data_IF_906714948289
#
_entry.id   IF_906714948289
#
_cell.length_a   1.000
_cell.length_b   1.000
_cell.length_c   1.000
_cell.angle_alpha   90.00
_cell.angle_beta   90.00
_cell.angle_gamma   90.00
#
_symmetry.space_group_name_H-M   'P 1'
#
loop_
_entity.id
_entity.type
_entity.pdbx_description
1 polymer ?
#
# COMPACT_ATOMS: atom_id res chain seq x y z
N UNK A 1 16.63 60.11 1.56
CA UNK A 1 15.35 58.91 1.90
C UNK A 1 15.56 57.83 0.14
N UNK A 2 16.54 57.02 0.02
CA UNK A 2 16.43 56.29 -0.93
C UNK A 2 16.00 54.66 -0.35
N UNK A 3 15.08 54.57 -0.61
CA UNK A 3 14.35 53.44 -0.03
C UNK A 3 14.90 52.05 -0.24
N UNK A 4 15.36 51.33 0.79
CA UNK A 4 16.27 49.77 0.86
C UNK A 4 16.16 49.09 -0.59
N UNK A 5 17.10 48.58 -1.05
CA UNK A 5 17.29 47.35 -1.72
C UNK A 5 17.15 46.33 -0.52
N UNK A 6 15.86 45.79 0.07
CA UNK A 6 15.82 44.65 0.72
C UNK A 6 14.50 43.65 0.48
N UNK A 7 14.09 43.69 -1.08
CA UNK A 7 12.64 43.32 -1.53
C UNK A 7 12.94 41.71 -2.40
N UNK A 8 14.34 41.59 -2.68
CA UNK A 8 14.50 40.64 -3.76
C UNK A 8 14.83 39.15 -3.03
N UNK A 9 15.44 38.50 -2.07
CA UNK A 9 15.99 37.57 -1.61
C UNK A 9 15.29 36.93 -0.81
N UNK A 10 13.72 37.24 -0.63
CA UNK A 10 12.71 36.39 0.27
C UNK A 10 11.90 35.91 -0.75
N UNK A 11 11.97 36.05 -2.00
CA UNK A 11 10.92 35.20 -3.03
C UNK A 11 11.51 33.95 -4.02
N UNK A 12 12.86 34.43 -3.70
CA UNK A 12 13.99 32.94 -4.24
C UNK A 12 13.68 31.51 -3.21
N UNK A 13 13.74 31.88 -2.33
CA UNK A 13 13.66 31.23 -1.05
C UNK A 13 12.06 30.39 -1.17
N UNK A 14 11.18 31.15 -1.05
CA UNK A 14 9.98 30.93 -1.13
C UNK A 14 9.34 29.95 -2.39
N UNK A 15 9.83 30.18 -3.53
CA UNK A 15 9.73 29.17 -4.97
C UNK A 15 10.85 28.14 -4.53
N UNK A 16 12.14 28.04 -4.55
CA UNK A 16 12.61 26.72 -3.93
C UNK A 16 11.91 25.79 -2.61
N UNK A 17 10.81 26.89 -1.57
CA UNK A 17 10.49 25.57 -0.78
C UNK A 17 9.13 25.33 -1.28
N UNK A 18 8.43 25.67 -2.38
CA UNK A 18 7.29 25.08 -2.93
C UNK A 18 7.54 24.52 -3.61
N UNK A 19 8.70 23.91 -4.51
CA UNK A 19 8.98 23.07 -5.55
C UNK A 19 9.59 22.28 -4.88
N UNK A 20 10.55 21.95 -3.35
CA UNK A 20 10.84 21.22 -2.78
C UNK A 20 9.64 20.13 -1.88
N UNK A 21 8.48 21.13 -1.46
CA UNK A 21 6.97 20.33 -0.95
C UNK A 21 6.51 19.62 -2.41
N UNK A 22 6.63 20.24 -3.05
CA UNK A 22 6.06 19.73 -4.63
C UNK A 22 6.58 18.07 -4.93
N UNK A 23 7.69 18.09 -4.40
CA UNK A 23 8.79 16.67 -5.07
C UNK A 23 7.98 15.99 -3.32
N UNK A 24 7.90 16.09 -2.72
CA UNK A 24 6.98 15.26 -1.79
C UNK A 24 5.78 14.94 -2.35
N UNK A 25 5.78 14.01 -2.71
CA UNK A 25 4.73 12.76 -2.74
C UNK A 25 3.20 12.76 -3.61
N UNK A 26 3.47 13.25 -5.15
CA UNK A 26 2.56 12.82 -6.38
C UNK A 26 3.09 11.43 -6.54
N UNK A 27 2.54 10.34 -6.53
CA UNK A 27 2.76 9.24 -7.31
C UNK A 27 3.12 9.52 -8.12
N UNK A 28 3.62 8.50 -9.15
CA UNK A 28 4.31 8.23 -10.48
C UNK A 28 3.08 8.07 -11.13
N UNK A 29 1.88 7.09 -10.32
CA UNK A 29 1.29 6.00 -10.85
C UNK A 29 -0.25 6.67 -10.59
N UNK A 30 -1.34 6.04 -11.62
CA UNK A 30 -2.54 6.19 -10.97
C UNK A 30 -2.94 5.95 -10.13
N UNK A 31 -3.60 5.69 -8.98
CA UNK A 31 -4.17 4.64 -7.54
C UNK A 31 -5.59 5.06 -7.43
N UNK A 32 -5.94 3.54 -7.60
CA UNK A 32 -7.58 3.47 -7.19
C UNK A 32 -7.57 3.31 -5.81
N UNK A 33 -8.15 4.16 -5.32
CA UNK A 33 -8.45 3.74 -3.84
C UNK A 33 -9.69 2.82 -3.13
N UNK A 34 -8.92 1.97 -2.05
CA UNK A 34 -9.95 1.50 -1.47
C UNK A 34 -10.66 2.29 -0.80
N UNK A 35 -12.42 2.04 -0.51
CA UNK A 35 -13.45 2.83 -0.55
C UNK A 35 -13.96 2.42 0.94
N UNK A 36 -14.12 1.10 1.39
CA UNK A 36 -15.13 0.86 2.21
C UNK A 36 -13.98 0.10 3.76
N UNK A 37 -14.10 0.13 5.00
CA UNK A 37 -13.92 -0.19 6.18
C UNK A 37 -13.71 -1.86 5.69
N UNK A 38 -12.94 -2.17 6.65
CA UNK A 38 -12.77 -3.78 6.25
C UNK A 38 -12.51 -4.71 7.14
N UNK A 39 -13.86 -5.69 7.61
CA UNK A 39 -14.26 -6.47 8.78
C UNK A 39 -12.97 -8.06 8.95
N UNK A 40 -11.64 -7.72 9.41
CA UNK A 40 -11.16 -8.96 9.77
C UNK A 40 -11.44 -9.58 10.96
N UNK A 41 -11.64 -11.08 10.68
CA UNK A 41 -11.91 -11.76 12.02
C UNK A 41 -13.30 -11.27 12.93
N UNK A 42 -13.77 -11.71 13.99
CA UNK A 42 -14.70 -11.58 14.60
C UNK A 42 -14.75 -9.76 15.25
N UNK A 43 -13.79 -9.43 15.44
CA UNK A 43 -13.59 -7.62 16.24
C UNK A 43 -12.44 -6.51 15.23
N UNK A 44 -11.76 -6.93 14.19
CA UNK A 44 -11.17 -6.15 14.03
C UNK A 44 -11.23 -5.03 12.70
N UNK A 45 -11.93 -4.30 12.53
CA UNK A 45 -12.14 -3.64 11.42
C UNK A 45 -10.83 -2.88 10.84
N UNK A 46 -10.43 -2.54 10.04
CA UNK A 46 -9.20 -1.71 9.16
C UNK A 46 -9.93 -0.67 8.43
N UNK A 47 -9.52 0.76 8.65
CA UNK A 47 -9.92 1.39 7.69
C UNK A 47 -8.91 1.55 6.88
N UNK A 48 -10.23 2.17 5.66
CA UNK A 48 -9.97 2.10 3.98
C UNK A 48 -8.20 3.19 4.20
N UNK A 49 -8.20 4.21 4.52
CA UNK A 49 -6.72 4.46 4.76
C UNK A 49 -5.66 4.09 4.73
N UNK A 50 -5.57 3.19 5.75
CA UNK A 50 -4.32 2.44 5.82
C UNK A 50 -4.51 1.01 4.62
N UNK A 51 -5.27 0.74 4.43
CA UNK A 51 -5.72 -0.51 3.03
C UNK A 51 -4.49 0.47 1.79
N UNK A 52 -5.24 1.85 1.44
CA UNK A 52 -4.64 2.50 0.93
C UNK A 52 -3.32 2.88 0.95
N UNK A 53 -2.60 3.53 1.98
CA UNK A 53 -1.49 3.98 2.05
C UNK A 53 -0.36 2.13 2.10
N UNK A 54 -0.71 1.41 2.54
CA UNK A 54 -0.42 -0.22 2.59
C UNK A 54 0.12 -0.22 0.76
N UNK A 55 -1.19 -0.41 0.19
CA UNK A 55 -1.18 -0.82 -1.08
C UNK A 55 -0.38 0.48 -2.33
N UNK A 56 -0.35 2.35 -1.76
CA UNK A 56 0.74 2.41 -2.68
C UNK A 56 1.92 2.24 -2.19
N UNK A 57 2.40 2.23 -1.08
CA UNK A 57 3.68 1.78 -0.45
C UNK A 57 4.00 0.43 -1.44
N UNK A 58 3.30 -0.60 -1.20
CA UNK A 58 3.45 -1.76 -2.51
C UNK A 58 3.37 -1.54 -3.39
N UNK A 59 3.09 -0.58 -4.35
CA UNK A 59 3.17 -0.25 -5.83
C UNK A 59 4.65 0.83 -6.03
N UNK A 60 5.00 1.34 -4.98
CA UNK A 60 6.37 2.16 -5.12
C UNK A 60 7.33 1.39 -4.75
N UNK A 61 7.66 0.54 -3.88
CA UNK A 61 8.68 -0.93 -4.12
C UNK A 61 8.62 -1.50 -5.39
N UNK A 62 7.44 -2.21 -6.05
CA UNK A 62 7.34 -2.57 -7.27
C UNK A 62 8.26 -1.77 -8.28
N UNK A 63 7.89 -0.90 -8.51
CA UNK A 63 8.41 0.61 -9.35
C UNK A 63 9.72 0.81 -9.03
N UNK A 64 10.19 0.68 -7.55
CA UNK A 64 12.02 1.27 -7.63
C UNK A 64 12.41 -0.05 -7.50
N UNK A 65 11.51 -1.02 -7.14
CA UNK A 65 13.40 -2.41 -7.38
C UNK A 65 12.52 -3.86 -8.38
N UNK A 66 11.95 -3.56 -9.30
CA UNK A 66 11.43 -4.56 -10.09
C UNK A 66 10.03 -5.31 -9.79
N UNK A 67 9.41 -5.49 -10.57
CA UNK A 67 8.53 -6.37 -10.38
C UNK A 67 9.24 -7.86 -10.33
N UNK A 68 8.20 -8.23 -8.83
CA UNK A 68 9.05 -10.08 -8.41
C UNK A 68 8.85 -10.80 -9.60
N UNK A 69 7.72 -10.54 -10.29
CA UNK A 69 7.22 -11.77 -11.36
C UNK A 69 8.15 -12.01 -12.81
N UNK A 70 9.03 -10.36 -12.82
CA UNK A 70 9.54 -10.70 -13.78
C UNK A 70 10.89 -11.36 -13.56
N UNK A 71 11.40 -11.61 -12.15
CA UNK A 71 12.12 -12.72 -11.44
C UNK A 71 11.77 -13.85 -11.71
N UNK A 72 11.04 -14.20 -12.12
CA UNK A 72 10.96 -16.19 -11.99
C UNK A 72 11.50 -16.41 -13.03
N UNK A 73 12.08 -15.70 -14.06
CA UNK A 73 12.45 -16.71 -15.28
C UNK A 73 13.88 -16.04 -15.87
N UNK A 74 14.80 -15.18 -14.82
CA UNK A 74 15.95 -14.80 -15.02
C UNK A 74 17.01 -15.61 -13.97
N UNK A 75 17.72 -16.27 -14.58
CA UNK A 75 19.20 -16.91 -14.37
C UNK A 75 19.60 -16.62 -13.40
N UNK A 76 19.68 -15.66 -13.29
CA UNK A 76 20.86 -14.84 -12.52
C UNK A 76 20.56 -13.98 -10.87
N UNK A 77 19.33 -14.49 -10.35
CA UNK A 77 19.20 -13.67 -9.35
C UNK A 77 19.15 -15.26 -7.66
N UNK A 78 20.38 -15.63 -7.72
CA UNK A 78 20.75 -16.55 -6.73
C UNK A 78 20.91 -15.99 -5.54
N UNK A 79 21.23 -14.60 -5.38
CA UNK A 79 21.94 -13.85 -4.22
C UNK A 79 21.20 -12.47 -4.19
N UNK A 80 19.87 -11.79 -4.30
CA UNK A 80 19.26 -11.13 -3.97
C UNK A 80 18.89 -11.31 -2.33
N UNK A 81 19.78 -10.27 -1.35
CA UNK A 81 20.03 -9.78 -0.15
C UNK A 81 18.72 -10.49 0.71
N UNK A 82 18.84 -11.50 1.59
CA UNK A 82 18.01 -12.07 2.13
C UNK A 82 17.22 -11.01 3.26
N UNK A 83 17.38 -9.89 3.57
CA UNK A 83 17.06 -8.61 4.52
C UNK A 83 16.24 -7.99 4.01
N UNK A 84 15.75 -7.70 2.71
CA UNK A 84 14.98 -6.85 2.12
C UNK A 84 13.56 -7.65 1.79
N UNK A 85 13.52 -8.94 2.30
CA UNK A 85 12.59 -9.91 1.69
C UNK A 85 11.01 -9.20 2.64
N UNK A 86 11.40 -8.89 4.40
CA UNK A 86 9.89 -8.99 4.85
C UNK A 86 8.78 -8.07 4.87
N UNK A 87 9.11 -7.05 3.52
CA UNK A 87 8.20 -6.13 3.81
C UNK A 87 7.84 -5.85 1.73
N UNK A 88 8.75 -6.54 1.21
CA UNK A 88 8.74 -6.49 -0.62
C UNK A 88 7.69 -7.22 -0.72
N UNK A 89 6.81 -6.39 -1.42
CA UNK A 89 5.62 -7.16 -2.06
C UNK A 89 5.44 -8.97 -2.80
N UNK A 90 5.01 -9.44 -2.28
CA UNK A 90 4.93 -10.59 -2.71
C UNK A 90 3.55 -11.09 -4.12
N UNK A 91 3.83 -11.96 -5.29
CA UNK A 91 3.02 -12.15 -6.19
C UNK A 91 1.58 -13.11 -5.25
N UNK A 92 0.64 -12.54 -5.32
CA UNK A 92 -0.60 -12.93 -4.79
C UNK A 92 -1.12 -14.61 -5.40
N UNK A 93 -1.27 -15.50 -4.00
CA UNK A 93 -1.69 -16.94 -4.74
C UNK A 93 -2.51 -17.21 -4.33
N UNK A 94 -3.78 -16.41 -3.69
CA UNK A 94 -4.86 -16.90 -3.28
C UNK A 94 -5.71 -17.25 -4.23
N UNK A 95 -6.83 -17.59 -3.39
CA UNK A 95 -8.01 -18.30 -4.47
C UNK A 95 -9.36 -16.83 -4.61
N UNK A 96 -9.08 -16.12 -3.87
CA UNK A 96 -10.18 -14.89 -3.32
C UNK A 96 -10.31 -13.91 -4.78
N UNK A 97 -9.30 -13.53 -5.43
CA UNK A 97 -9.08 -12.92 -6.33
C UNK A 97 -8.55 -13.52 -7.55
N UNK A 98 -9.63 -13.38 -9.02
CA UNK A 98 -8.43 -13.82 -10.08
C UNK A 98 -7.75 -12.82 -10.67
N UNK A 99 -6.65 -13.25 -11.34
CA UNK A 99 -5.97 -12.11 -11.52
C UNK A 99 -5.99 -12.20 -13.63
N UNK A 100 -7.40 -11.78 -13.47
CA UNK A 100 -7.91 -12.54 -14.84
C UNK A 100 -7.45 -11.35 -15.85
N UNK A 101 -6.53 -9.71 -15.37
CA UNK A 101 -5.97 -9.09 -16.53
C UNK A 101 -4.81 -8.23 -15.71
N UNK A 102 -4.38 -8.31 -14.61
CA UNK A 102 -4.06 -7.78 -13.98
C UNK A 102 -2.87 -8.47 -12.48
N UNK A 103 -1.60 -8.15 -12.58
CA UNK A 103 -0.93 -9.34 -11.39
C UNK A 103 -1.38 -8.27 -10.14
N UNK A 104 -1.35 -9.81 -9.52
CA UNK A 104 -2.14 -9.08 -8.29
C UNK A 104 -0.66 -9.65 -7.08
N UNK A 105 -0.66 -8.32 -5.85
CA UNK A 105 0.54 -8.46 -4.79
C UNK A 105 0.05 -8.34 -3.70
N UNK A 106 0.78 -8.74 -2.79
CA UNK A 106 0.07 -8.49 -1.29
C UNK A 106 1.54 -8.13 -0.49
N UNK A 107 1.14 -7.08 -0.01
CA UNK A 107 1.97 -6.55 1.21
C UNK A 107 1.86 -6.28 2.67
N UNK A 108 2.58 -6.83 3.75
CA UNK A 108 2.20 -7.13 5.18
C UNK A 108 1.95 -5.81 5.53
N UNK A 109 0.85 -5.75 6.31
CA UNK A 109 0.49 -4.13 7.38
C UNK A 109 1.44 -4.73 8.67
N UNK A 110 1.97 -3.48 8.95
CA UNK A 110 3.35 -3.74 10.09
C UNK A 110 2.66 -3.17 11.38
N UNK A 111 2.23 -4.27 12.25
CA UNK A 111 1.74 -3.55 13.80
C UNK A 111 2.87 -3.64 14.54
N UNK A 112 3.24 -2.49 14.98
CA UNK A 112 4.09 -2.16 16.25
C UNK A 112 3.84 -3.24 17.73
N UNK A 113 3.24 -3.92 17.80
CA UNK A 113 3.07 -4.63 19.14
C UNK A 113 3.04 -6.07 19.31
N UNK A 114 3.43 -6.79 20.27
CA UNK A 114 3.96 -7.77 20.84
C UNK A 114 3.49 -9.25 20.58
N UNK A 115 2.21 -9.17 20.26
CA UNK A 115 1.27 -10.24 19.85
C UNK A 115 1.59 -10.68 18.13
N UNK A 116 2.33 -11.62 18.08
CA UNK A 116 2.70 -11.94 16.43
C UNK A 116 1.77 -12.79 16.10
N UNK A 117 1.03 -13.29 16.38
CA UNK A 117 0.37 -14.36 15.57
C UNK A 117 -0.45 -14.27 14.42
N UNK A 118 -1.65 -12.80 14.82
CA UNK A 118 -2.41 -12.45 13.34
C UNK A 118 -1.83 -11.42 12.67
N UNK A 119 -1.59 -11.90 11.58
CA UNK A 119 -0.89 -11.47 10.37
C UNK A 119 -1.96 -10.89 9.44
N UNK A 120 -1.37 -9.62 8.93
CA UNK A 120 -2.40 -8.47 8.04
C UNK A 120 -1.69 -8.83 6.57
N UNK A 121 -2.34 -8.92 5.79
CA UNK A 121 -1.85 -8.42 4.41
C UNK A 121 -2.92 -7.82 3.57
N UNK A 122 -2.61 -6.35 2.86
CA UNK A 122 -3.27 -5.89 1.98
C UNK A 122 -2.63 -6.75 0.44
N UNK A 123 -3.96 -6.42 -0.35
CA UNK A 123 -3.91 -6.82 -1.53
C UNK A 123 -4.32 -5.83 -2.80
N UNK A 124 -3.17 -5.24 -3.93
CA UNK A 124 -3.24 -4.85 -4.82
C UNK A 124 -2.65 -5.06 -5.97
N UNK A 125 -3.30 -4.50 -6.86
CA UNK A 125 -2.85 -4.93 -8.73
C UNK A 125 -1.96 -3.72 -8.92
N UNK A 126 -1.04 -4.18 -9.48
CA UNK A 126 -0.04 -3.05 -10.39
C UNK A 126 0.25 -3.82 -12.08
N UNK A 127 -0.07 -2.73 -12.49
CA UNK A 127 0.07 -2.91 -13.84
C UNK A 127 1.33 -1.60 -14.67
N UNK A 128 2.31 -2.52 -15.65
CA UNK A 128 3.13 -1.84 -15.84
C UNK A 128 2.89 -0.62 -17.11
N UNK A 129 1.76 -1.30 -17.88
CA UNK A 129 1.02 -1.12 -19.28
C UNK A 129 0.29 0.33 -19.17
N UNK A 130 -0.47 0.36 -17.98
CA UNK A 130 -1.21 1.53 -17.84
C UNK A 130 -0.92 2.26 -16.72
N UNK A 131 0.07 2.20 -16.14
CA UNK A 131 0.60 2.28 -14.74
C UNK A 131 0.02 2.86 -13.81
N UNK A 132 -0.48 2.39 -13.55
CA UNK A 132 -2.34 1.69 -12.99
C UNK A 132 -1.87 1.07 -11.40
N UNK A 133 -2.23 2.06 -10.33
CA UNK A 133 -2.34 0.50 -8.84
C UNK A 133 -3.66 0.88 -8.22
N UNK A 134 -3.91 -0.65 -7.72
CA UNK A 134 -5.75 -0.21 -7.69
C UNK A 134 -5.08 -1.17 -5.88
N UNK A 135 -5.71 -1.00 -4.99
CA UNK A 135 -6.12 -1.44 -3.59
C UNK A 135 -7.33 -2.49 -3.82
N UNK A 136 -7.34 -3.71 -3.57
CA UNK A 136 -8.69 -4.65 -4.10
C UNK A 136 -9.07 -5.89 -2.55
N UNK A 137 -8.34 -5.86 -1.68
CA UNK A 137 -8.92 -6.32 -0.25
C UNK A 137 -7.46 -6.41 0.20
N UNK A 138 -7.81 -7.14 1.82
CA UNK A 138 -6.90 -7.50 3.08
C UNK A 138 -7.33 -8.91 3.34
N UNK A 139 -6.30 -9.62 3.36
CA UNK A 139 -6.32 -11.32 4.31
C UNK A 139 -6.00 -10.33 5.71
N UNK A 140 -6.62 -12.35 6.40
CA UNK A 140 -5.82 -12.03 7.76
C UNK A 140 -5.50 -13.47 8.07
N UNK A 141 -4.48 -14.17 8.36
CA UNK A 141 -3.90 -15.23 8.99
C UNK A 141 -4.21 -15.50 10.65
N UNK A 142 -4.59 -15.56 11.16
CA UNK A 142 -4.88 -15.86 12.89
C UNK A 142 -3.60 -16.64 13.64
N UNK A 143 -2.62 -17.26 12.63
CA UNK A 143 -1.71 -17.69 13.10
C UNK A 143 -2.05 -18.98 13.98
N UNK A 144 -2.87 -19.40 14.51
CA UNK A 144 -2.96 -20.91 15.02
C UNK A 144 -4.08 -21.51 14.83
N UNK A 145 -4.40 -21.10 13.24
CA UNK A 145 -5.30 -22.16 12.33
C UNK A 145 -4.88 -22.21 11.48
N UNK A 146 -4.79 -23.14 10.38
CA UNK A 146 -4.05 -22.90 9.05
C UNK A 146 -5.28 -22.83 8.20
N UNK A 147 -4.93 -21.56 7.62
CA UNK A 147 -5.68 -20.36 6.50
C UNK A 147 -5.70 -18.86 6.32
N UNK A 148 -5.52 -18.46 4.93
CA UNK A 148 -5.64 -17.16 5.05
C UNK A 148 -6.99 -16.88 4.93
N UNK A 149 -7.40 -16.05 5.23
CA UNK A 149 -9.14 -15.59 5.19
C UNK A 149 -9.40 -14.16 4.24
N UNK A 150 -9.88 -13.90 3.37
CA UNK A 150 -10.27 -12.58 3.20
C UNK A 150 -11.29 -12.13 4.35
N UNK A 151 -10.54 -10.84 4.35
CA UNK A 151 -11.37 -9.83 5.29
C UNK A 151 -12.58 -9.61 4.33
N UNK A 152 -13.93 -8.96 5.41
CA UNK A 152 -15.30 -8.98 4.73
C UNK A 152 -15.30 -7.15 4.76
N UNK A 153 -15.44 -6.84 3.09
CA UNK A 153 -15.79 -5.73 2.82
C UNK A 153 -17.42 -4.93 3.62
N UNK A 154 -17.16 -3.94 4.88
CA UNK A 154 -18.25 -3.51 5.21
C UNK A 154 -18.59 -2.63 4.21
N UNK A 155 -20.58 -2.66 4.23
CA UNK A 155 -21.38 -1.37 3.38
C UNK A 155 -21.20 -0.48 4.17
N UNK A 156 -20.76 1.02 3.82
CA UNK A 156 -21.07 2.13 4.44
C UNK A 156 -22.44 2.36 5.21
N UNK A 157 -23.59 1.77 5.08
CA UNK A 157 -24.70 1.60 6.19
C UNK A 157 -24.21 0.83 7.21
N UNK A 158 -23.64 -0.09 7.33
CA UNK A 158 -23.48 -1.36 8.86
C UNK A 158 -22.18 -0.48 9.86
N UNK A 159 -21.61 0.34 9.64
CA UNK A 159 -20.80 1.56 10.40
C UNK A 159 -21.70 2.40 11.49
N UNK A 160 -22.60 2.95 11.15
CA UNK A 160 -23.63 3.44 11.74
C UNK A 160 -24.49 2.86 12.96
N UNK A 161 -24.13 1.37 13.58
CA UNK A 161 -25.03 0.74 13.78
C UNK A 161 -24.09 0.60 15.21
N UNK A 162 -22.74 0.16 15.02
CA UNK A 162 -22.14 -0.11 16.28
C UNK A 162 -21.10 1.88 17.04
N UNK A 163 -21.84 2.69 16.73
CA UNK A 163 -21.91 3.71 17.53
C UNK A 163 -22.80 4.45 18.49
N UNK A 164 -23.85 2.98 18.09
CA UNK A 164 -24.95 3.49 18.90
C UNK A 164 -25.33 2.51 20.37
N UNK A 165 -24.19 1.98 21.01
CA UNK A 165 -24.87 0.77 22.09
C UNK A 165 -23.93 1.51 22.92
#
# INVERSE_FOLDING_TARGET
MWIGAGGQVRFGVLLVFLSILSVKGADTFFFWSFRNHVQCGYKKTIEPALVNEYAREGCRKIIAHGDPLSYVNSPQNGYFNRQKKYNFPEPYKGAHFISNDEPLYTVKIKRNKLFRFTKYVVIFSWSKTSNFCKAKGVEYDPGMRKGKFLCVELRPEQTDTEKKI
#
